data_IF_846215110955
#
_entry.id   IF_846215110955
#
_cell.length_a   1.000
_cell.length_b   1.000
_cell.length_c   1.000
_cell.angle_alpha   90.00
_cell.angle_beta   90.00
_cell.angle_gamma   90.00
#
_symmetry.space_group_name_H-M   'P 1'
#
loop_
_entity.id
_entity.type
_entity.pdbx_description
1 polymer ?
#
# COMPACT_ATOMS: atom_id res chain seq x y z
N UNK A 1 6.19 -39.95 69.61
CA UNK A 1 6.29 -38.79 69.78
C UNK A 1 7.22 -38.76 68.30
N UNK A 2 7.16 -37.21 67.85
CA UNK A 2 7.65 -36.51 66.31
C UNK A 2 6.85 -36.94 64.97
N UNK A 3 5.52 -36.45 64.53
CA UNK A 3 5.83 -35.84 64.03
C UNK A 3 6.02 -35.54 62.34
N UNK A 4 5.39 -35.57 61.79
CA UNK A 4 5.30 -35.09 60.27
C UNK A 4 6.26 -34.38 59.11
N UNK A 5 6.52 -34.51 58.00
CA UNK A 5 5.77 -33.65 57.08
C UNK A 5 6.12 -34.51 55.34
N UNK A 6 4.55 -34.13 54.75
CA UNK A 6 4.85 -33.86 53.13
C UNK A 6 5.68 -33.45 52.65
N UNK A 7 6.57 -33.79 51.64
CA UNK A 7 7.50 -33.14 50.82
C UNK A 7 6.84 -33.22 49.33
N UNK A 8 5.91 -32.06 48.63
CA UNK A 8 5.16 -32.32 47.22
C UNK A 8 6.85 -30.90 46.50
N UNK A 9 6.78 -32.40 45.48
CA UNK A 9 7.38 -31.17 44.39
C UNK A 9 7.03 -31.74 42.81
N UNK A 10 5.84 -30.91 42.57
CA UNK A 10 5.73 -30.86 41.36
C UNK A 10 6.26 -30.58 40.37
N UNK A 11 7.33 -31.53 39.08
CA UNK A 11 8.19 -31.35 37.68
C UNK A 11 7.48 -31.31 37.15
N UNK A 12 6.45 -30.57 36.83
CA UNK A 12 5.96 -30.29 35.36
C UNK A 12 5.81 -28.30 35.08
N UNK A 13 6.50 -28.04 34.43
CA UNK A 13 5.89 -26.86 33.73
C UNK A 13 7.25 -26.03 33.51
N UNK A 14 8.09 -26.52 32.31
CA UNK A 14 9.44 -25.73 32.09
C UNK A 14 9.39 -25.51 30.79
N UNK A 15 8.25 -26.52 30.13
CA UNK A 15 7.98 -26.67 28.82
C UNK A 15 7.16 -26.14 27.45
N UNK A 16 6.59 -25.60 28.13
CA UNK A 16 5.07 -24.96 27.35
C UNK A 16 4.87 -23.18 27.19
N UNK A 17 6.23 -22.87 27.19
CA UNK A 17 6.60 -21.09 26.66
C UNK A 17 7.23 -21.12 25.47
N UNK A 18 7.63 -22.04 24.85
CA UNK A 18 8.25 -21.70 23.19
C UNK A 18 7.40 -22.30 22.12
N UNK A 19 5.91 -22.13 22.22
CA UNK A 19 4.99 -22.85 20.73
C UNK A 19 3.91 -21.56 20.45
N UNK A 20 4.35 -20.62 21.27
CA UNK A 20 3.23 -19.11 20.95
C UNK A 20 3.40 -18.19 20.23
N UNK A 21 4.69 -17.93 19.89
CA UNK A 21 5.30 -16.91 19.15
C UNK A 21 5.53 -17.02 17.70
N UNK A 22 4.99 -17.73 16.95
CA UNK A 22 4.83 -18.25 15.36
C UNK A 22 3.89 -17.79 14.44
N UNK A 23 2.86 -17.49 15.74
CA UNK A 23 1.37 -17.21 14.57
C UNK A 23 1.06 -16.01 14.56
N UNK A 24 2.02 -14.98 14.78
CA UNK A 24 1.32 -13.58 14.98
C UNK A 24 2.83 -13.46 13.74
N UNK A 25 2.80 -13.50 12.50
CA UNK A 25 3.68 -12.75 11.57
C UNK A 25 2.64 -13.34 10.05
N UNK A 26 1.81 -12.57 10.05
CA UNK A 26 0.69 -12.50 8.84
C UNK A 26 1.35 -11.75 8.34
N UNK A 27 2.34 -11.59 7.72
CA UNK A 27 2.38 -11.03 6.89
C UNK A 27 1.46 -10.65 5.70
N UNK A 28 1.07 -9.47 6.13
CA UNK A 28 0.26 -8.84 4.88
C UNK A 28 0.69 -8.50 3.56
N UNK A 29 1.07 -9.75 3.04
CA UNK A 29 1.37 -9.28 1.24
C UNK A 29 0.60 -8.64 1.23
N UNK A 30 0.63 -7.20 0.51
CA UNK A 30 -0.41 -6.85 0.02
C UNK A 30 0.13 -6.48 -1.32
N UNK A 31 -0.92 -7.41 -2.41
CA UNK A 31 -0.74 -8.12 -3.76
C UNK A 31 -1.45 -6.88 -4.48
N UNK A 32 -0.26 -5.84 -5.21
CA UNK A 32 -0.48 -4.90 -5.64
C UNK A 32 -1.31 -5.47 -7.06
N UNK A 33 -2.20 -5.01 -7.09
CA UNK A 33 -3.35 -5.28 -8.58
C UNK A 33 -3.05 -4.10 -9.20
N UNK A 34 -3.16 -4.26 -10.53
CA UNK A 34 -4.03 -3.11 -11.15
C UNK A 34 -4.91 -2.71 -11.21
N UNK A 35 -6.27 -1.77 -10.63
CA UNK A 35 -7.62 -1.29 -10.62
C UNK A 35 -8.06 -0.17 -11.68
N UNK A 36 -9.27 -0.25 -11.89
CA UNK A 36 -10.08 1.06 -12.68
C UNK A 36 -10.17 1.80 -12.06
N UNK A 37 -10.20 2.16 -10.59
CA UNK A 37 -10.49 3.41 -9.98
C UNK A 37 -10.11 2.98 -7.78
N UNK A 38 -9.93 4.48 -7.93
CA UNK A 38 -9.69 4.40 -6.23
C UNK A 38 -10.16 5.03 -5.78
N UNK A 39 -10.49 5.24 -4.52
CA UNK A 39 -11.28 6.46 -3.43
C UNK A 39 -11.02 7.03 -2.44
N UNK A 40 -10.20 8.31 -2.90
CA UNK A 40 -9.50 8.89 -1.60
C UNK A 40 -10.17 10.18 -1.25
N UNK A 41 -10.73 10.35 0.25
CA UNK A 41 -10.84 11.48 0.66
C UNK A 41 -12.70 11.92 0.28
N UNK A 42 -13.35 10.40 -0.25
CA UNK A 42 -14.98 10.34 -0.32
C UNK A 42 -14.62 10.78 -2.25
N UNK A 43 -13.78 11.02 -2.46
CA UNK A 43 -13.83 11.51 -4.44
C UNK A 43 -12.69 10.04 -4.82
N UNK A 44 -14.15 10.05 -6.13
CA UNK A 44 -13.26 8.78 -6.37
C UNK A 44 -12.42 9.35 -7.94
N UNK A 45 -11.27 8.16 -7.97
CA UNK A 45 -10.23 8.92 -9.40
C UNK A 45 -10.01 7.07 -9.75
N UNK A 46 -10.00 7.99 -11.23
CA UNK A 46 -10.22 6.57 -12.23
C UNK A 46 -9.41 6.81 -13.13
N UNK A 47 -9.28 5.56 -14.25
CA UNK A 47 -8.35 5.92 -15.52
C UNK A 47 -9.22 6.96 -16.59
N UNK A 48 -8.29 7.59 -16.84
CA UNK A 48 -8.50 8.19 -17.80
C UNK A 48 -9.43 9.93 -17.26
N UNK A 49 -9.36 10.39 -16.04
CA UNK A 49 -9.84 10.92 -15.12
C UNK A 49 -7.63 12.27 -15.45
N UNK A 50 -8.19 13.71 -15.09
CA UNK A 50 -7.37 14.51 -16.13
C UNK A 50 -6.30 15.03 -14.79
N UNK A 51 -5.32 15.25 -14.91
CA UNK A 51 -3.87 15.45 -13.74
C UNK A 51 -4.54 16.23 -12.96
N UNK A 52 -5.20 17.80 -13.58
CA UNK A 52 -5.97 18.72 -12.83
C UNK A 52 -6.80 18.08 -11.80
N UNK A 53 -7.79 17.24 -11.90
CA UNK A 53 -8.84 16.97 -11.01
C UNK A 53 -8.20 15.78 -9.91
N UNK A 54 -6.50 15.36 -10.49
CA UNK A 54 -6.66 14.20 -9.13
C UNK A 54 -5.77 14.86 -8.40
N UNK A 55 -5.04 16.07 -9.01
CA UNK A 55 -4.30 17.07 -8.10
C UNK A 55 -5.33 18.31 -7.41
N UNK A 56 -6.57 18.18 -7.65
CA UNK A 56 -7.78 18.68 -6.67
C UNK A 56 -8.34 18.02 -5.82
N UNK A 57 -7.91 16.61 -5.91
CA UNK A 57 -8.29 15.39 -4.62
C UNK A 57 -7.25 15.13 -4.21
N UNK A 58 -6.38 14.66 -4.23
CA UNK A 58 -5.08 14.38 -3.54
C UNK A 58 -4.47 15.75 -2.97
N UNK A 59 -3.72 15.64 -1.88
CA UNK A 59 -2.62 16.72 -1.66
C UNK A 59 -1.11 16.17 -1.24
N UNK A 60 -0.65 17.48 -2.01
CA UNK A 60 0.95 17.41 -2.44
C UNK A 60 1.56 16.28 -0.91
N UNK A 61 1.56 16.75 0.10
CA UNK A 61 1.23 15.67 1.55
C UNK A 61 1.10 14.15 1.17
N UNK A 62 0.42 14.07 0.67
CA UNK A 62 0.09 12.50 0.66
C UNK A 62 1.61 11.84 -0.79
N UNK A 63 2.00 12.69 -1.64
CA UNK A 63 2.93 12.14 -2.46
C UNK A 63 4.44 11.31 -2.00
N UNK A 64 4.32 10.36 -1.99
CA UNK A 64 6.14 9.75 -0.80
C UNK A 64 6.88 9.65 -2.19
N UNK A 65 6.54 9.51 -3.62
CA UNK A 65 7.38 9.83 -4.87
C UNK A 65 6.84 10.29 -6.00
N UNK A 66 7.85 10.75 -6.70
CA UNK A 66 7.70 10.92 -8.19
C UNK A 66 8.62 11.00 -8.92
N UNK A 67 8.69 9.84 -10.46
CA UNK A 67 9.14 9.84 -11.49
C UNK A 67 9.04 10.32 -12.76
N UNK A 68 9.87 11.05 -13.75
CA UNK A 68 9.61 11.43 -14.90
C UNK A 68 10.23 10.79 -15.68
N UNK A 69 9.90 10.14 -16.89
CA UNK A 69 10.18 8.85 -17.95
C UNK A 69 9.91 9.15 -19.26
N UNK A 70 10.31 9.16 -20.24
CA UNK A 70 10.04 9.02 -21.27
C UNK A 70 8.54 8.20 -21.64
N UNK A 71 7.86 8.59 -22.42
CA UNK A 71 6.53 7.51 -23.06
C UNK A 71 6.90 6.74 -23.83
N UNK A 72 6.66 5.79 -23.52
CA UNK A 72 7.05 3.97 -24.43
C UNK A 72 6.10 4.15 -25.24
N UNK A 73 4.69 4.82 -25.15
CA UNK A 73 4.11 4.83 -26.20
C UNK A 73 3.96 6.38 -27.02
N UNK A 74 4.45 7.38 -26.48
CA UNK A 74 4.47 8.47 -27.56
C UNK A 74 6.04 9.62 -27.20
N UNK A 75 6.80 9.57 -28.57
CA UNK A 75 8.09 9.64 -28.15
C UNK A 75 7.73 11.08 -27.97
N UNK A 76 7.35 11.73 -27.88
CA UNK A 76 7.33 13.25 -27.99
C UNK A 76 6.30 13.76 -26.51
N UNK A 77 5.65 12.44 -25.87
CA UNK A 77 5.65 12.68 -24.15
C UNK A 77 6.38 12.30 -23.12
N UNK A 78 6.04 12.87 -21.93
CA UNK A 78 6.22 12.10 -20.42
C UNK A 78 5.47 11.17 -20.25
N UNK A 79 6.06 10.06 -19.35
CA UNK A 79 5.38 9.45 -18.61
C UNK A 79 5.66 10.18 -17.32
N UNK A 80 4.46 10.22 -16.17
CA UNK A 80 4.70 10.15 -14.91
C UNK A 80 4.17 9.40 -14.06
N UNK A 81 4.70 8.73 -13.16
CA UNK A 81 4.67 8.37 -12.45
C UNK A 81 4.71 8.94 -10.77
N UNK A 82 3.45 8.57 -9.98
CA UNK A 82 3.57 9.40 -8.73
C UNK A 82 2.98 8.31 -7.74
N UNK A 83 4.03 8.08 -6.59
CA UNK A 83 3.40 7.21 -5.33
C UNK A 83 3.15 7.65 -4.23
N UNK A 84 1.62 7.44 -4.03
CA UNK A 84 0.93 8.09 -2.88
C UNK A 84 1.00 7.19 -1.77
N UNK A 85 0.95 7.95 -0.32
CA UNK A 85 0.26 7.13 0.73
C UNK A 85 -0.75 8.31 1.60
N UNK A 86 -2.30 7.54 1.37
CA UNK A 86 -3.14 7.76 2.05
C UNK A 86 -3.75 7.41 3.08
N UNK A 87 -3.46 7.42 4.41
CA UNK A 87 -3.34 6.75 5.93
C UNK A 87 -2.82 5.26 5.53
N UNK A 88 -3.75 4.18 5.45
CA UNK A 88 -3.02 2.94 5.48
C UNK A 88 -3.01 2.71 3.73
N UNK A 89 -3.83 3.07 2.79
CA UNK A 89 -3.40 2.92 1.81
C UNK A 89 -2.11 3.43 0.63
N UNK A 90 -1.29 2.62 0.17
CA UNK A 90 -0.31 3.02 -0.63
C UNK A 90 -1.24 2.71 -2.42
N UNK A 91 -0.81 3.41 -3.34
CA UNK A 91 -1.36 3.30 -4.38
C UNK A 91 -0.37 4.21 -5.81
N UNK A 92 0.17 3.66 -6.75
CA UNK A 92 0.71 4.37 -7.94
C UNK A 92 0.07 5.07 -9.05
N UNK A 93 -0.06 6.02 -9.37
CA UNK A 93 -1.04 7.10 -10.43
C UNK A 93 0.21 6.88 -11.82
N UNK A 94 -0.11 6.79 -12.84
CA UNK A 94 0.70 6.52 -13.90
C UNK A 94 -0.22 7.67 -14.95
N UNK A 95 0.84 8.66 -15.71
CA UNK A 95 -0.11 9.71 -15.85
C UNK A 95 0.87 10.11 -17.49
N UNK A 96 0.32 10.15 -18.62
CA UNK A 96 0.41 10.19 -19.93
C UNK A 96 -0.70 11.42 -20.57
N UNK A 97 -0.14 11.41 -22.02
CA UNK A 97 -0.83 12.15 -22.86
C UNK A 97 -1.75 10.74 -23.72
N UNK A 98 -2.78 11.15 -24.05
CA UNK A 98 -3.33 10.30 -24.82
C UNK A 98 -3.52 10.81 -26.07
N UNK A 99 -3.33 12.42 -26.21
CA UNK A 99 -3.37 13.31 -27.31
C UNK A 99 -2.40 13.92 -27.30
N UNK A 100 -1.43 14.08 -28.45
CA UNK A 100 -1.00 14.99 -28.38
C UNK A 100 -0.59 16.34 -29.02
N UNK A 101 -1.10 17.56 -29.29
CA UNK A 101 -1.10 17.97 -27.62
C UNK A 101 -2.57 18.01 -26.92
N UNK A 102 -2.65 17.61 -25.91
CA UNK A 102 -3.69 17.25 -24.89
C UNK A 102 -3.40 17.58 -23.60
N UNK A 103 -4.14 17.10 -22.17
CA UNK A 103 -3.62 17.16 -21.04
C UNK A 103 -3.47 15.46 -20.31
N UNK A 104 -2.38 15.77 -19.49
CA UNK A 104 -1.84 14.24 -18.53
C UNK A 104 -3.41 13.84 -18.07
N UNK A 105 -3.43 12.48 -18.59
CA UNK A 105 -4.36 11.63 -17.68
C UNK A 105 -3.96 10.26 -16.83
N UNK A 106 -4.42 9.74 -16.09
CA UNK A 106 -4.41 8.39 -15.29
C UNK A 106 -4.51 7.40 -16.62
N UNK A 107 -3.24 7.03 -16.84
CA UNK A 107 -3.40 6.01 -17.94
C UNK A 107 -3.35 4.16 -17.06
N UNK A 108 -2.79 4.40 -15.68
CA UNK A 108 -2.77 2.98 -15.12
C UNK A 108 -3.16 3.87 -13.48
N UNK A 109 -3.48 2.64 -12.61
CA UNK A 109 -3.72 2.49 -11.17
C UNK A 109 -3.06 1.28 -10.63
N UNK A 110 -1.71 1.64 -9.69
CA UNK A 110 -1.33 0.42 -8.93
C UNK A 110 -1.95 0.12 -7.82
N UNK A 111 -2.53 -0.04 -7.02
CA UNK A 111 -2.99 -0.06 -5.29
C UNK A 111 -2.37 -1.84 -5.17
N UNK A 112 -1.87 -1.07 -3.84
CA UNK A 112 -1.25 -2.04 -2.51
C UNK A 112 -1.65 -2.65 -1.83
#
# INVERSE_FOLDING_TARGET
>A
MKMRFKLRTISVCLATLCLITAIVLCAVVANAGEVSSIKVYGKTIRIYDTADHVFAVLKESDMVSQTIQKDPNNANSLLLVKNYKVKSMRFTLYFARVEDPGPYKVIRIISY
#
